data_IF_687823412126
#
_entry.id   IF_687823412126
#
_cell.length_a   1.000
_cell.length_b   1.000
_cell.length_c   1.000
_cell.angle_alpha   90.00
_cell.angle_beta   90.00
_cell.angle_gamma   90.00
#
_symmetry.space_group_name_H-M   'P 1'
#
loop_
_entity.id
_entity.type
_entity.pdbx_description
1 polymer ?
#
# COMPACT_ATOMS: atom_id res chain seq x y z
N UNK A 1 23.92 13.55 20.07
CA UNK A 1 23.15 14.11 20.76
C UNK A 1 21.89 13.89 19.86
N UNK A 2 21.27 14.61 18.42
CA UNK A 2 20.48 14.93 17.65
C UNK A 2 20.24 13.50 17.29
N UNK A 3 21.12 12.29 17.14
CA UNK A 3 20.79 10.55 17.06
C UNK A 3 20.02 10.06 17.54
N UNK A 4 20.06 10.43 19.31
CA UNK A 4 19.34 9.35 20.06
C UNK A 4 18.37 9.99 20.13
N UNK A 5 18.43 11.21 20.05
CA UNK A 5 16.91 11.99 20.53
C UNK A 5 16.19 11.02 19.61
N UNK A 6 16.58 11.34 17.75
CA UNK A 6 15.61 10.68 16.26
C UNK A 6 15.35 9.11 16.82
N UNK A 7 16.68 8.52 17.34
CA UNK A 7 15.77 7.27 17.80
C UNK A 7 14.81 7.03 19.44
N UNK A 8 14.74 7.43 19.88
CA UNK A 8 13.96 7.86 20.99
C UNK A 8 12.73 8.32 20.77
N UNK A 9 12.34 9.18 19.84
CA UNK A 9 11.39 9.54 18.85
C UNK A 9 10.09 8.38 17.74
N UNK A 10 11.48 7.77 16.79
CA UNK A 10 10.92 6.81 16.61
C UNK A 10 10.66 5.69 17.33
N UNK A 11 11.00 5.23 18.56
CA UNK A 11 10.39 3.94 19.22
C UNK A 11 9.33 4.79 20.27
N UNK A 12 9.14 5.64 20.83
CA UNK A 12 7.48 6.41 20.85
C UNK A 12 6.79 6.50 20.05
N UNK A 13 6.78 6.73 18.91
CA UNK A 13 6.02 6.75 17.73
C UNK A 13 5.73 5.53 17.61
N UNK A 14 6.50 4.28 17.73
CA UNK A 14 6.59 2.93 17.23
C UNK A 14 5.24 2.53 18.61
N UNK A 15 5.88 2.59 19.84
CA UNK A 15 4.79 2.34 20.68
C UNK A 15 3.42 3.41 20.68
N UNK A 16 3.11 4.12 20.42
CA UNK A 16 2.16 5.22 20.18
C UNK A 16 0.86 4.28 19.20
N UNK A 17 1.88 3.53 18.20
CA UNK A 17 1.23 3.21 16.82
C UNK A 17 0.48 1.83 16.95
N UNK A 18 1.34 1.02 17.92
CA UNK A 18 0.71 -0.38 18.32
C UNK A 18 -0.40 -0.09 19.33
N UNK A 19 -0.32 1.17 20.68
CA UNK A 19 -1.53 1.11 21.38
C UNK A 19 -2.44 1.96 20.57
N UNK A 20 -2.40 2.77 19.74
CA UNK A 20 -3.78 3.31 18.91
C UNK A 20 -4.01 2.10 18.23
N UNK A 21 -3.29 0.77 17.48
CA UNK A 21 -4.52 -0.25 17.20
C UNK A 21 -4.85 -1.21 17.35
N UNK A 22 -4.25 -1.15 19.30
CA UNK A 22 -5.39 -1.96 20.12
C UNK A 22 -6.67 -0.66 20.77
N UNK A 23 -6.31 0.50 20.47
CA UNK A 23 -7.59 1.34 20.79
C UNK A 23 -8.59 0.60 19.66
N UNK A 24 -8.30 1.24 18.18
CA UNK A 24 -9.24 0.11 17.31
C UNK A 24 -9.73 -1.17 17.17
N UNK A 25 -8.92 -2.18 17.83
CA UNK A 25 -9.49 -3.41 18.07
C UNK A 25 -10.47 -2.83 19.39
N UNK A 26 -10.40 -2.45 20.58
CA UNK A 26 -10.76 -2.91 21.90
C UNK A 26 -12.33 -1.63 21.44
N UNK A 27 -12.26 -0.79 20.59
CA UNK A 27 -13.63 0.18 20.02
C UNK A 27 -14.66 -1.11 19.62
N UNK A 28 -13.58 -1.27 18.31
CA UNK A 28 -14.62 -2.32 17.34
C UNK A 28 -15.48 -3.56 18.16
N UNK A 29 -14.76 -3.96 19.32
CA UNK A 29 -14.88 -5.34 20.12
C UNK A 29 -16.31 -4.58 20.98
N UNK A 30 -15.95 -3.10 21.49
CA UNK A 30 -17.41 -2.72 22.81
C UNK A 30 -18.28 -2.25 21.57
N UNK A 31 -18.18 -1.79 20.44
CA UNK A 31 -19.40 -1.03 19.90
C UNK A 31 -19.99 -2.31 18.89
N UNK A 32 -19.61 -3.66 19.13
CA UNK A 32 -19.99 -4.99 18.79
C UNK A 32 -20.05 -4.46 16.42
N UNK A 33 -18.95 -4.22 16.49
CA UNK A 33 -18.97 -3.56 14.95
C UNK A 33 -18.83 -4.75 14.17
N UNK A 34 -19.91 -5.00 13.18
CA UNK A 34 -19.74 -6.09 12.07
C UNK A 34 -18.58 -6.38 11.32
N UNK A 35 -18.25 -7.53 11.30
CA UNK A 35 -16.75 -7.46 10.38
C UNK A 35 -17.37 -8.45 9.04
N UNK A 36 -16.85 -8.48 8.13
CA UNK A 36 -16.76 -9.41 7.16
C UNK A 36 -15.01 -9.88 6.43
N UNK A 37 -14.75 -10.76 5.83
CA UNK A 37 -13.58 -11.09 5.88
C UNK A 37 -13.87 -11.93 4.25
N UNK A 38 -12.95 -11.53 3.15
CA UNK A 38 -13.14 -11.95 1.97
C UNK A 38 -12.87 -13.06 1.19
N UNK A 39 -11.99 -14.44 2.70
CA UNK A 39 -11.51 -15.93 2.15
C UNK A 39 -12.85 -16.84 2.79
N UNK A 40 -13.92 -15.53 3.20
CA UNK A 40 -15.29 -16.61 3.84
C UNK A 40 -15.23 -16.92 5.27
N UNK A 41 -14.21 -17.30 5.90
CA UNK A 41 -14.32 -17.40 7.34
C UNK A 41 -14.70 -16.68 8.38
N UNK A 42 -15.23 -16.99 9.57
CA UNK A 42 -15.67 -15.74 10.48
C UNK A 42 -14.53 -14.63 10.53
N UNK A 43 -15.07 -13.61 10.55
CA UNK A 43 -14.21 -12.08 10.75
C UNK A 43 -14.55 -11.85 12.14
N UNK A 44 -13.25 -11.75 13.06
CA UNK A 44 -13.93 -11.34 14.53
C UNK A 44 -12.70 -10.48 15.01
N UNK A 45 -12.48 -9.91 16.43
CA UNK A 45 -11.50 -8.96 16.58
C UNK A 45 -10.01 -9.76 16.82
N UNK A 46 -10.05 -10.95 16.45
CA UNK A 46 -8.65 -11.24 16.83
C UNK A 46 -8.05 -11.10 15.16
N UNK A 47 -8.69 -11.65 14.15
CA UNK A 47 -8.43 -11.55 13.08
C UNK A 47 -8.17 -9.90 12.62
N UNK A 48 -8.94 -9.48 12.81
CA UNK A 48 -8.57 -7.48 12.95
C UNK A 48 -7.51 -6.95 13.80
N UNK A 49 -6.85 -8.02 15.02
CA UNK A 49 -5.97 -7.40 15.41
C UNK A 49 -4.42 -8.35 15.08
N UNK A 50 -4.56 -9.43 14.14
CA UNK A 50 -3.64 -10.05 12.96
C UNK A 50 -3.28 -9.16 12.15
N UNK A 51 -5.00 -8.48 11.83
CA UNK A 51 -4.60 -7.81 10.53
C UNK A 51 -4.42 -5.86 10.45
N UNK A 52 -4.16 -5.08 11.69
CA UNK A 52 -3.27 -4.15 12.54
C UNK A 52 -2.17 -4.25 12.76
N UNK A 53 -2.17 -5.30 13.00
CA UNK A 53 -0.48 -5.56 13.98
C UNK A 53 0.36 -6.29 13.56
N UNK A 54 0.12 -7.24 12.63
CA UNK A 54 0.73 -7.85 11.02
C UNK A 54 1.83 -6.91 11.12
N UNK A 55 3.15 -6.67 11.22
CA UNK A 55 4.11 -5.39 10.77
C UNK A 55 5.47 -6.23 10.31
N UNK A 56 5.71 -7.92 10.47
CA UNK A 56 6.63 -8.65 10.04
C UNK A 56 6.94 -9.18 8.68
N UNK A 57 8.75 -9.40 8.82
CA UNK A 57 8.57 -10.13 7.66
C UNK A 57 8.39 -11.63 7.80
N UNK A 58 7.80 -12.75 6.92
CA UNK A 58 7.22 -13.95 7.12
C UNK A 58 8.69 -14.55 6.78
N UNK A 59 9.25 -15.81 6.79
CA UNK A 59 10.19 -16.41 6.86
C UNK A 59 9.67 -16.84 5.17
N UNK A 60 10.84 -16.40 4.14
CA UNK A 60 10.57 -17.26 2.77
C UNK A 60 9.74 -16.19 1.91
N UNK A 61 9.50 -15.27 2.05
CA UNK A 61 8.43 -13.79 1.80
C UNK A 61 9.45 -13.07 0.86
N UNK A 62 9.13 -12.52 -0.61
CA UNK A 62 9.78 -11.77 -1.03
C UNK A 62 9.06 -10.35 -0.09
N UNK A 63 10.39 -9.88 0.06
CA UNK A 63 10.57 -8.74 1.15
C UNK A 63 9.61 -7.61 0.41
N UNK A 64 9.46 -7.87 -0.66
CA UNK A 64 8.83 -6.57 -1.56
C UNK A 64 6.75 -6.55 -1.53
N UNK A 65 6.61 -8.13 -1.48
CA UNK A 65 5.01 -7.96 -1.31
C UNK A 65 4.40 -7.71 0.95
N UNK A 66 3.53 -7.22 0.20
CA UNK A 66 3.03 -6.94 1.72
C UNK A 66 1.36 -8.02 1.80
N UNK A 67 1.06 -8.49 3.17
CA UNK A 67 0.26 -9.62 3.19
C UNK A 67 -1.00 -8.92 3.03
N UNK A 68 -2.16 -8.84 2.72
CA UNK A 68 -3.29 -8.94 2.48
C UNK A 68 -4.29 -8.69 3.66
N UNK A 69 -5.04 -8.19 4.10
CA UNK A 69 -6.34 -8.75 4.68
C UNK A 69 -6.99 -7.89 4.38
N UNK A 70 -8.28 -8.62 3.67
CA UNK A 70 -9.01 -7.94 2.67
C UNK A 70 -10.07 -8.25 3.48
N UNK A 71 -11.08 -7.28 3.82
CA UNK A 71 -12.24 -7.20 4.98
C UNK A 71 -13.09 -6.07 4.63
N UNK A 72 -14.13 -6.03 5.63
CA UNK A 72 -14.82 -4.70 6.11
C UNK A 72 -15.04 -4.88 7.21
N UNK A 73 -15.22 -3.37 7.91
CA UNK A 73 -15.65 -3.29 9.37
C UNK A 73 -16.96 -2.30 8.89
N UNK A 74 -18.20 -2.40 9.59
CA UNK A 74 -19.11 -1.47 9.60
C UNK A 74 -18.64 -0.51 11.17
N UNK A 75 -18.18 0.83 10.99
CA UNK A 75 -17.95 1.60 12.07
C UNK A 75 -18.59 2.46 12.70
N UNK A 76 -18.97 2.52 13.69
CA UNK A 76 -19.43 3.95 14.47
C UNK A 76 -18.31 5.20 14.76
N UNK A 77 -19.03 6.30 15.06
CA UNK A 77 -17.69 7.09 15.24
C UNK A 77 -16.44 7.36 16.25
N UNK A 78 -16.75 6.59 17.33
CA UNK A 78 -15.43 6.45 17.98
C UNK A 78 -14.56 5.39 17.02
N UNK A 79 -14.89 4.15 17.06
CA UNK A 79 -14.17 3.50 15.63
C UNK A 79 -13.62 4.41 14.26
N UNK A 80 -14.45 4.76 13.94
CA UNK A 80 -14.07 5.71 12.60
C UNK A 80 -12.75 6.72 13.36
N UNK A 81 -12.79 7.71 14.92
CA UNK A 81 -12.09 8.10 15.52
C UNK A 81 -10.50 7.71 15.63
N UNK A 82 -10.53 6.15 15.83
CA UNK A 82 -9.77 5.69 16.62
C UNK A 82 -8.66 5.02 15.17
N UNK A 83 -9.30 5.20 13.96
CA UNK A 83 -8.80 5.21 13.05
C UNK A 83 -7.97 5.97 12.35
N UNK A 84 -8.56 6.84 12.24
CA UNK A 84 -7.58 8.26 12.05
C UNK A 84 -6.63 8.56 13.07
N UNK A 85 -6.72 8.48 14.24
CA UNK A 85 -5.82 8.58 15.41
C UNK A 85 -4.43 7.24 15.02
N UNK A 86 -4.87 6.28 14.49
CA UNK A 86 -4.10 5.23 13.96
C UNK A 86 -3.29 5.82 13.12
N UNK A 87 -4.03 5.93 11.62
CA UNK A 87 -3.29 6.85 10.88
C UNK A 87 -2.41 7.60 10.70
N UNK A 88 -2.91 8.24 11.45
CA UNK A 88 -1.69 9.75 12.05
C UNK A 88 -0.23 9.25 12.81
N UNK A 89 -0.52 8.23 13.70
CA UNK A 89 0.26 7.41 14.17
C UNK A 89 1.20 6.73 13.26
N UNK A 90 0.62 6.09 12.19
CA UNK A 90 1.58 5.38 10.97
C UNK A 90 2.40 6.76 10.44
N UNK A 91 1.72 7.58 9.77
CA UNK A 91 1.93 9.10 9.07
C UNK A 91 3.52 9.01 9.86
N UNK A 92 3.04 9.68 11.31
CA UNK A 92 4.83 10.01 12.13
C UNK A 92 5.76 9.33 12.19
N UNK A 93 4.86 7.50 12.01
CA UNK A 93 6.22 6.79 12.07
C UNK A 93 7.17 6.98 10.89
N UNK A 94 6.51 6.85 9.50
CA UNK A 94 6.73 7.06 8.68
C UNK A 94 7.69 8.11 8.40
N UNK A 95 7.33 9.07 8.45
CA UNK A 95 8.29 10.53 8.54
C UNK A 95 8.74 10.90 9.82
N UNK A 96 9.22 10.22 10.83
CA UNK A 96 10.76 9.70 11.64
C UNK A 96 11.67 9.02 10.39
N UNK A 97 10.72 7.75 10.46
CA UNK A 97 11.61 6.80 9.57
C UNK A 97 12.48 6.96 7.98
N UNK A 98 11.63 8.07 7.58
CA UNK A 98 12.75 8.88 6.36
C UNK A 98 13.40 9.95 6.51
N UNK A 99 13.17 10.63 7.71
CA UNK A 99 14.35 11.18 8.28
C UNK A 99 15.29 10.80 8.78
N UNK A 100 15.69 9.67 9.46
CA UNK A 100 16.60 8.23 10.02
C UNK A 100 17.16 7.86 8.46
N UNK A 101 16.68 7.36 7.47
CA UNK A 101 17.28 6.90 6.36
C UNK A 101 18.40 8.02 5.78
N UNK A 102 17.89 9.45 5.64
CA UNK A 102 18.51 10.48 5.46
C UNK A 102 19.29 11.39 6.15
N UNK A 103 19.68 11.03 7.37
CA UNK A 103 20.26 11.62 8.23
C UNK A 103 21.72 10.30 8.85
N UNK A 104 20.66 9.30 9.43
CA UNK A 104 21.70 8.36 9.64
C UNK A 104 21.50 6.84 8.99
N UNK A 105 22.00 6.42 7.78
CA UNK A 105 21.20 5.25 7.21
C UNK A 105 21.98 3.79 8.07
N UNK A 106 23.54 4.14 8.80
CA UNK A 106 23.47 3.08 8.82
C UNK A 106 23.09 2.82 10.11
N UNK A 107 22.17 3.48 10.73
CA UNK A 107 21.55 2.97 12.08
C UNK A 107 20.22 1.98 11.37
N UNK A 108 19.56 2.68 10.84
CA UNK A 108 18.59 1.69 10.11
C UNK A 108 18.23 0.08 10.33
N UNK A 109 19.35 -0.26 10.10
CA UNK A 109 18.87 -1.99 10.29
C UNK A 109 19.32 -2.13 12.08
N UNK A 110 20.07 -1.72 12.65
CA UNK A 110 20.17 -1.88 14.20
C UNK A 110 18.24 -1.41 14.67
N UNK A 111 18.29 -0.57 14.50
CA UNK A 111 16.38 -0.07 14.75
C UNK A 111 15.74 -1.00 14.66
N UNK A 112 15.17 -1.46 13.43
CA UNK A 112 14.59 -2.72 13.02
C UNK A 112 14.46 -3.64 14.06
N UNK A 113 15.61 -3.95 14.07
CA UNK A 113 16.11 -5.33 15.09
C UNK A 113 15.37 -4.69 17.09
N UNK A 114 15.52 -3.71 17.22
CA UNK A 114 15.18 -3.53 18.86
C UNK A 114 13.85 -3.38 18.74
N UNK A 115 13.17 -2.62 17.64
CA UNK A 115 11.49 -2.08 17.99
C UNK A 115 10.62 -3.43 17.85
N UNK A 116 11.02 -4.49 17.67
CA UNK A 116 9.98 -5.63 17.99
C UNK A 116 10.29 -6.37 19.56
N UNK A 117 11.31 -6.18 19.96
CA UNK A 117 11.08 -6.63 21.62
C UNK A 117 10.61 -5.78 22.90
N UNK A 118 10.24 -4.52 21.97
CA UNK A 118 9.53 -3.52 23.14
C UNK A 118 8.17 -4.12 23.41
N UNK A 119 7.39 -4.91 22.52
CA UNK A 119 6.15 -5.23 22.17
C UNK A 119 5.59 -6.87 23.14
N UNK A 120 5.64 -7.07 24.21
CA UNK A 120 5.38 -8.39 24.49
C UNK A 120 3.84 -9.01 23.77
N UNK A 121 3.30 -8.43 23.73
CA UNK A 121 2.37 -9.33 22.70
C UNK A 121 2.74 -9.64 21.29
N UNK A 122 3.63 -8.78 20.45
CA UNK A 122 3.70 -9.02 19.58
C UNK A 122 5.26 -9.97 19.37
N UNK A 123 5.48 -10.22 20.53
CA UNK A 123 6.89 -11.09 20.52
C UNK A 123 6.82 -12.77 20.25
N UNK A 124 4.96 -13.19 20.16
CA UNK A 124 4.55 -13.75 19.86
C UNK A 124 5.08 -14.64 18.45
N UNK A 125 5.16 -13.43 17.52
CA UNK A 125 5.45 -13.92 16.21
C UNK A 125 6.95 -13.93 15.82
N UNK A 126 7.85 -14.10 17.00
CA UNK A 126 9.53 -14.01 16.91
C UNK A 126 9.26 -15.35 17.49
N UNK A 127 8.74 -15.88 18.09
CA UNK A 127 9.51 -17.67 18.39
C UNK A 127 9.55 -18.98 17.51
N UNK A 128 9.87 -18.32 16.12
CA UNK A 128 10.38 -19.63 15.52
C UNK A 128 11.54 -19.06 14.53
N UNK A 129 12.81 -19.38 14.58
CA UNK A 129 13.69 -19.31 13.66
C UNK A 129 14.43 -18.06 12.71
N UNK A 130 13.60 -16.84 13.42
CA UNK A 130 14.48 -16.28 12.53
C UNK A 130 14.01 -14.17 13.60
N UNK A 131 15.26 -13.59 14.05
CA UNK A 131 14.73 -12.61 14.54
C UNK A 131 13.56 -11.71 13.47
N UNK A 132 12.52 -11.54 13.83
CA UNK A 132 12.00 -10.95 13.20
C UNK A 132 11.88 -9.42 12.44
N UNK A 133 12.35 -9.44 11.26
CA UNK A 133 12.69 -8.31 10.73
C UNK A 133 11.73 -6.95 10.65
N UNK A 134 11.56 -6.03 10.46
CA UNK A 134 10.45 -4.96 10.70
C UNK A 134 9.89 -4.73 9.10
N UNK A 135 8.79 -5.18 8.96
CA UNK A 135 8.07 -4.79 7.65
C UNK A 135 7.90 -3.40 7.86
N UNK A 136 9.16 -2.38 6.62
CA UNK A 136 8.32 -1.29 6.99
C UNK A 136 7.20 -0.36 6.15
N UNK A 137 6.50 -1.33 5.30
CA UNK A 137 5.62 -0.72 4.36
C UNK A 137 4.51 -1.41 5.38
N UNK A 138 4.43 -2.55 5.71
CA UNK A 138 3.13 -3.31 6.53
C UNK A 138 3.04 -2.29 7.75
N UNK A 139 4.25 -1.69 8.35
CA UNK A 139 3.94 -0.77 9.55
C UNK A 139 2.81 0.66 9.36
N UNK A 140 3.35 1.13 8.08
CA UNK A 140 2.45 2.35 7.86
C UNK A 140 1.71 2.25 6.50
N UNK A 141 1.28 1.40 5.93
CA UNK A 141 0.33 1.38 5.16
C UNK A 141 -1.07 1.65 5.56
N UNK A 142 -1.72 2.74 5.11
CA UNK A 142 -2.93 3.35 5.65
C UNK A 142 -3.94 2.40 5.77
N UNK A 143 -4.60 2.63 6.85
CA UNK A 143 -5.94 1.69 6.77
C UNK A 143 -7.22 2.62 6.21
N UNK A 144 -7.58 1.88 5.55
CA UNK A 144 -8.26 2.54 4.61
C UNK A 144 -9.71 2.68 5.11
N UNK A 145 -10.09 4.06 4.96
CA UNK A 145 -11.57 4.31 5.61
C UNK A 145 -12.53 4.86 4.28
N UNK A 146 -14.11 4.94 4.25
CA UNK A 146 -14.74 5.44 3.40
C UNK A 146 -15.26 6.98 4.19
N UNK A 147 -14.93 7.81 2.91
CA UNK A 147 -15.56 9.73 3.64
C UNK A 147 -16.97 9.68 4.03
N UNK A 148 -18.03 8.43 3.60
CA UNK A 148 -19.22 8.54 4.39
C UNK A 148 -19.82 6.85 4.21
N UNK A 149 -20.89 6.81 4.55
CA UNK A 149 -21.69 5.77 4.43
C UNK A 149 -22.19 5.42 3.01
N UNK A 150 -22.02 4.29 2.74
CA UNK A 150 -21.79 3.29 1.69
C UNK A 150 -23.33 2.54 1.83
N UNK A 151 -23.80 2.39 0.27
CA UNK A 151 -25.16 1.08 -0.24
C UNK A 151 -24.67 0.10 -0.29
N UNK A 152 -23.32 -0.12 -0.75
CA UNK A 152 -22.21 -1.19 -1.44
C UNK A 152 -21.01 -1.02 -1.71
N UNK A 153 -20.42 -2.03 -1.41
CA UNK A 153 -19.17 -2.31 -1.92
C UNK A 153 -19.02 -3.58 -2.84
N UNK A 154 -18.35 -3.11 -3.84
CA UNK A 154 -17.68 -3.82 -4.80
C UNK A 154 -16.25 -4.52 -4.84
N UNK A 155 -15.63 -5.49 -4.54
CA UNK A 155 -14.46 -5.97 -4.55
C UNK A 155 -14.40 -6.21 -5.98
N UNK A 156 -12.99 -5.99 -6.71
CA UNK A 156 -12.55 -6.55 -8.06
C UNK A 156 -10.60 -6.73 -7.83
N UNK A 157 -10.50 -7.68 -8.20
CA UNK A 157 -8.74 -7.42 -8.82
C UNK A 157 -8.50 -6.53 -9.77
N UNK A 158 -7.66 -5.92 -9.82
CA UNK A 158 -7.44 -5.19 -10.70
C UNK A 158 -5.62 -5.92 -11.14
N UNK A 159 -5.32 -6.05 -12.29
CA UNK A 159 -4.23 -7.28 -12.55
C UNK A 159 -3.88 -6.53 -13.93
N UNK A 160 -4.26 -5.04 -14.02
CA UNK A 160 -3.32 -4.37 -15.52
C UNK A 160 -2.69 -2.91 -14.80
N UNK A 161 -2.63 -3.43 -13.54
CA UNK A 161 -1.83 -2.14 -12.82
C UNK A 161 -0.35 -1.67 -13.52
N UNK A 162 0.11 -0.68 -13.98
CA UNK A 162 1.63 -0.10 -14.35
C UNK A 162 1.81 1.25 -13.62
N UNK A 163 3.15 1.10 -13.23
CA UNK A 163 3.78 2.16 -12.59
C UNK A 163 4.27 3.12 -13.76
N UNK A 164 3.87 3.95 -14.61
CA UNK A 164 4.46 4.85 -15.25
C UNK A 164 5.02 6.07 -14.94
N UNK A 165 6.28 6.50 -15.12
CA UNK A 165 7.41 7.16 -14.53
C UNK A 165 7.70 8.12 -16.32
N UNK A 166 7.16 9.41 -16.19
CA UNK A 166 7.53 10.26 -17.12
C UNK A 166 9.74 10.14 -16.87
N UNK A 167 10.14 10.29 -17.76
CA UNK A 167 12.12 10.27 -17.88
C UNK A 167 11.94 11.09 -19.19
N UNK A 168 13.31 11.52 -19.09
CA UNK A 168 13.90 12.64 -20.19
C UNK A 168 14.64 11.29 -20.94
N UNK A 169 15.04 12.09 -22.20
CA UNK A 169 16.07 10.92 -23.20
C UNK A 169 17.55 10.69 -22.42
N UNK A 170 17.77 12.12 -21.39
CA UNK A 170 19.52 11.86 -20.60
C UNK A 170 18.96 11.63 -19.34
N UNK A 171 18.11 10.99 -18.72
CA UNK A 171 17.71 10.11 -18.01
C UNK A 171 17.97 8.76 -18.38
N UNK A 172 17.74 8.77 -19.70
CA UNK A 172 17.48 6.92 -20.46
C UNK A 172 19.02 7.21 -20.52
N UNK A 173 19.74 7.74 -21.18
CA UNK A 173 20.90 7.96 -21.40
C UNK A 173 21.68 7.33 -20.17
N UNK A 174 21.57 7.91 -19.44
CA UNK A 174 22.36 7.93 -17.92
C UNK A 174 22.05 6.39 -17.22
N UNK A 175 20.68 5.78 -17.52
CA UNK A 175 20.23 4.86 -17.23
C UNK A 175 21.07 3.69 -18.17
N UNK A 176 21.15 3.35 -19.02
CA UNK A 176 21.99 2.75 -20.29
C UNK A 176 23.12 2.34 -19.65
N UNK A 177 23.96 3.62 -19.67
CA UNK A 177 25.18 3.82 -19.35
C UNK A 177 25.44 2.92 -17.74
N UNK A 178 24.79 2.78 -16.82
CA UNK A 178 24.68 1.99 -16.20
C UNK A 178 24.68 0.31 -16.21
N UNK A 179 24.90 0.11 -17.57
CA UNK A 179 24.10 -1.21 -17.76
C UNK A 179 26.10 -1.59 -18.64
N UNK A 180 25.88 -2.66 -18.92
CA UNK A 180 27.29 -3.10 -19.52
C UNK A 180 27.02 -2.77 -21.09
N UNK A 181 27.99 -2.01 -21.01
CA UNK A 181 27.78 -0.20 -22.16
C UNK A 181 28.81 -1.39 -23.79
N UNK A 182 29.12 -2.59 -23.41
CA UNK A 182 29.89 -3.21 -24.41
C UNK A 182 28.70 -4.51 -25.25
N UNK A 183 27.75 -4.85 -24.28
CA UNK A 183 26.77 -5.28 -24.88
C UNK A 183 25.87 -5.25 -26.06
N UNK A 184 25.72 -5.54 -27.24
CA UNK A 184 25.08 -5.40 -28.49
C UNK A 184 24.02 -4.48 -28.57
N UNK A 185 22.96 -5.27 -27.68
CA UNK A 185 21.60 -4.55 -27.09
C UNK A 185 21.75 -3.38 -26.71
N UNK A 186 22.81 -2.78 -25.76
CA UNK A 186 22.88 -1.57 -24.92
C UNK A 186 22.91 -0.52 -25.87
N UNK A 187 24.27 -0.78 -26.64
CA UNK A 187 24.76 0.28 -27.80
C UNK A 187 23.84 0.10 -28.97
N UNK A 188 23.10 -0.69 -29.42
CA UNK A 188 21.81 -0.10 -30.30
C UNK A 188 20.80 0.32 -29.85
N UNK A 189 20.48 0.69 -28.68
CA UNK A 189 19.15 1.15 -27.29
C UNK A 189 19.71 2.50 -27.59
N UNK A 190 21.52 2.69 -26.99
CA UNK A 190 21.96 4.00 -26.89
C UNK A 190 22.16 5.28 -28.39
N UNK A 191 22.11 4.32 -29.42
CA UNK A 191 22.35 4.64 -31.04
C UNK A 191 20.61 5.28 -31.24
N UNK A 192 19.61 4.73 -30.75
CA UNK A 192 17.83 4.97 -31.49
C UNK A 192 17.70 6.30 -30.15
N UNK A 193 18.42 5.91 -28.90
CA UNK A 193 18.40 7.08 -27.90
C UNK A 193 18.67 8.38 -28.96
N UNK A 194 19.88 8.24 -29.28
CA UNK A 194 20.76 9.53 -30.15
C UNK A 194 19.76 10.28 -31.38
N UNK A 195 18.80 9.30 -31.75
CA UNK A 195 18.18 10.02 -32.63
C UNK A 195 16.55 10.55 -32.43
N UNK A 196 16.59 10.92 -30.95
CA UNK A 196 15.38 11.78 -30.53
C UNK A 196 15.83 13.28 -30.48
N UNK A 197 15.04 13.86 -30.16
CA UNK A 197 15.03 15.21 -29.44
C UNK A 197 15.06 14.86 -28.30
N UNK A 198 16.20 15.93 -27.67
CA UNK A 198 16.59 16.01 -26.11
C UNK A 198 15.21 15.94 -25.48
N UNK A 199 14.31 17.17 -25.77
CA UNK A 199 13.16 17.51 -24.77
C UNK A 199 12.29 16.39 -24.75
N UNK A 200 12.13 15.50 -25.60
CA UNK A 200 11.17 14.43 -26.00
C UNK A 200 11.36 14.04 -24.47
N UNK A 201 9.61 13.83 -23.79
CA UNK A 201 9.34 12.91 -22.94
C UNK A 201 9.19 11.57 -23.11
N UNK A 202 9.63 10.84 -22.61
CA UNK A 202 9.73 9.45 -22.46
C UNK A 202 8.83 8.12 -21.30
N UNK A 203 8.38 7.24 -21.48
CA UNK A 203 7.40 6.75 -20.72
C UNK A 203 8.17 5.00 -20.24
N UNK A 204 8.50 5.44 -19.26
CA UNK A 204 8.92 4.35 -18.67
C UNK A 204 8.19 3.37 -17.58
N UNK A 205 7.95 2.39 -18.30
CA UNK A 205 6.66 1.06 -17.74
C UNK A 205 7.21 0.29 -16.93
N UNK A 206 6.87 -0.14 -15.73
CA UNK A 206 6.95 -1.45 -14.41
C UNK A 206 5.60 -1.74 -14.47
N UNK A 207 5.00 -3.04 -14.78
CA UNK A 207 4.14 -3.86 -14.16
C UNK A 207 3.99 -3.88 -13.15
N UNK A 208 2.76 -3.83 -12.23
CA UNK A 208 2.37 -4.04 -11.30
C UNK A 208 1.69 -5.51 -10.38
N UNK A 209 1.76 -5.66 -9.28
CA UNK A 209 1.30 -7.71 -9.23
C UNK A 209 -0.06 -7.16 -8.73
N UNK A 210 -0.68 -8.09 -9.26
CA UNK A 210 -1.60 -7.54 -9.05
C UNK A 210 -2.53 -7.13 -7.70
N UNK A 211 -3.47 -6.19 -7.40
CA UNK A 211 -4.07 -5.59 -6.16
C UNK A 211 -5.54 -5.76 -6.12
N UNK A 212 -6.25 -5.96 -4.79
CA UNK A 212 -7.42 -5.62 -4.73
C UNK A 212 -8.22 -4.23 -4.45
N UNK A 213 -9.21 -3.99 -5.35
CA UNK A 213 -9.87 -3.00 -5.09
C UNK A 213 -10.98 -3.01 -4.74
N UNK A 214 -11.31 -1.83 -3.89
CA UNK A 214 -12.66 -1.35 -3.36
C UNK A 214 -13.80 -0.42 -4.29
N UNK A 215 -14.25 -0.79 -5.01
CA UNK A 215 -15.55 0.85 -5.63
C UNK A 215 -17.13 0.45 -4.57
N UNK A 216 -16.24 1.92 -4.54
CA UNK A 216 -17.60 2.34 -2.84
C UNK A 216 -18.53 3.23 -3.54
N UNK A 217 -20.28 2.63 -3.32
CA UNK A 217 -21.16 3.53 -3.62
C UNK A 217 -21.75 3.77 -2.88
N UNK A 218 -21.74 5.29 -2.41
CA UNK A 218 -22.25 6.08 -1.31
C UNK A 218 -23.92 6.40 -0.97
N UNK A 219 -24.52 6.08 0.04
CA UNK A 219 -25.91 6.53 0.04
C UNK A 219 -26.40 7.77 -0.43
N UNK A 220 -25.13 8.58 0.06
CA UNK A 220 -25.68 10.11 -0.60
C UNK A 220 -24.34 10.77 -1.41
N UNK A 221 -24.57 11.46 -2.19
CA UNK A 221 -23.31 11.91 -3.04
C UNK A 221 -22.57 12.68 -1.99
N UNK A 222 -21.11 12.89 -2.08
CA UNK A 222 -19.94 13.03 -1.28
C UNK A 222 -19.31 13.93 -2.29
N UNK A 223 -19.50 15.61 -1.58
CA UNK A 223 -18.27 16.54 -1.91
C UNK A 223 -16.88 16.55 -1.76
N UNK A 224 -16.17 16.33 -2.55
CA UNK A 224 -14.82 16.10 -2.77
C UNK A 224 -13.97 17.57 -3.19
N UNK A 225 -12.60 17.53 -2.66
CA UNK A 225 -11.98 18.82 -2.65
C UNK A 225 -11.75 19.22 -3.73
N UNK A 226 -12.03 18.69 -4.97
CA UNK A 226 -12.40 19.14 -6.21
C UNK A 226 -13.85 20.05 -6.46
N UNK A 227 -14.79 20.17 -5.30
CA UNK A 227 -16.29 20.65 -5.74
C UNK A 227 -17.11 20.10 -6.08
N UNK A 228 -16.43 18.45 -6.36
CA UNK A 228 -17.41 17.67 -7.69
C UNK A 228 -18.08 16.87 -6.53
N UNK A 229 -19.71 16.62 -6.51
CA UNK A 229 -20.27 15.51 -6.24
C UNK A 229 -20.15 14.37 -6.93
N UNK A 230 -19.87 13.41 -5.73
CA UNK A 230 -19.42 12.10 -6.55
C UNK A 230 -19.80 10.85 -5.66
N UNK A 231 -20.91 9.86 -6.77
CA UNK A 231 -21.68 8.82 -6.06
C UNK A 231 -20.75 7.67 -5.62
N UNK A 232 -19.39 7.56 -6.01
CA UNK A 232 -18.68 6.54 -6.26
C UNK A 232 -17.53 6.80 -6.15
N UNK A 233 -16.47 5.96 -5.58
CA UNK A 233 -15.22 6.15 -5.16
C UNK A 233 -14.49 4.26 -5.61
N UNK A 234 -13.24 4.37 -6.23
CA UNK A 234 -12.36 3.35 -6.41
C UNK A 234 -11.13 3.55 -5.51
N UNK A 235 -10.66 2.35 -4.56
CA UNK A 235 -9.58 2.40 -3.66
C UNK A 235 -8.72 1.47 -3.75
N UNK A 236 -7.36 1.30 -3.94
CA UNK A 236 -6.58 -0.08 -3.43
C UNK A 236 -6.85 -0.31 -2.26
N UNK A 237 -6.88 -1.30 -2.13
CA UNK A 237 -7.23 -1.95 -0.85
C UNK A 237 -6.33 -3.34 -0.02
N UNK A 238 -5.70 -3.13 0.52
CA UNK A 238 -4.46 -4.04 1.27
C UNK A 238 -4.47 -4.58 2.78
N UNK A 239 -5.92 -3.73 3.63
CA UNK A 239 -6.09 -3.81 4.95
C UNK A 239 -7.55 -3.85 4.86
N UNK A 240 -8.06 -3.98 5.92
CA UNK A 240 -9.57 -4.34 5.94
C UNK A 240 -10.22 -2.63 5.99
N UNK A 241 -11.56 -2.19 5.31
CA UNK A 241 -12.05 -1.08 4.98
C UNK A 241 -12.91 -1.05 6.01
N UNK A 242 -12.58 0.57 6.51
CA UNK A 242 -13.65 0.62 7.72
C UNK A 242 -14.46 2.04 7.05
N UNK A 243 -16.06 1.18 7.11
CA UNK A 243 -16.87 1.91 6.94
C UNK A 243 -18.05 2.70 8.00
N UNK A 244 -17.93 4.11 7.84
CA UNK A 244 -18.91 4.72 8.33
C UNK A 244 -20.36 4.67 8.34
N UNK A 245 -21.12 3.94 9.83
CA UNK A 245 -22.54 3.52 9.43
C UNK A 245 -23.48 4.04 11.08
N UNK A 246 -24.44 4.31 10.74
CA UNK A 246 -24.75 5.11 12.13
C UNK A 246 -25.89 3.80 12.83
N UNK A 247 -26.32 2.81 12.00
CA UNK A 247 -26.94 1.22 12.73
C UNK A 247 -25.69 -0.07 12.66
N UNK A 248 -24.37 -0.10 12.38
CA UNK A 248 -23.67 -0.86 12.62
C UNK A 248 -24.38 -1.93 11.52
N UNK A 249 -24.54 -1.93 10.37
CA UNK A 249 -24.72 -2.94 9.46
C UNK A 249 -23.71 -3.02 8.07
N UNK A 250 -23.41 -3.94 7.62
CA UNK A 250 -22.22 -4.32 6.84
C UNK A 250 -23.64 -3.50 5.56
N UNK A 251 -22.92 -3.21 4.37
CA UNK A 251 -23.68 -3.02 3.29
C UNK A 251 -23.98 -4.06 2.16
N UNK A 252 -24.14 -3.77 1.44
CA UNK A 252 -24.19 -5.33 0.33
C UNK A 252 -22.35 -5.49 -0.27
N UNK A 253 -22.39 -6.54 -0.20
CA UNK A 253 -20.79 -6.85 -0.27
C UNK A 253 -21.08 -8.08 -1.64
N UNK A 254 -20.14 -8.35 -2.47
CA UNK A 254 -19.81 -9.31 -3.58
C UNK A 254 -18.11 -10.01 -3.08
N UNK A 255 -18.65 -11.09 -3.44
CA UNK A 255 -17.42 -12.05 -2.96
C UNK A 255 -16.75 -12.42 -4.22
N UNK A 256 -15.36 -11.37 -4.41
CA UNK A 256 -14.85 -11.73 -5.62
C UNK A 256 -13.86 -13.50 -5.61
N UNK A 257 -13.21 -13.34 -6.68
CA UNK A 257 -12.42 -14.55 -6.12
C UNK A 257 -11.15 -14.43 -5.38
N UNK A 258 -10.82 -15.43 -4.33
CA UNK A 258 -9.63 -15.11 -3.32
C UNK A 258 -8.28 -15.00 -4.44
N UNK A 259 -7.97 -15.33 -4.92
CA UNK A 259 -6.68 -15.31 -6.11
C UNK A 259 -7.06 -14.37 -7.58
N UNK A 260 -5.85 -13.50 -7.76
CA UNK A 260 -5.99 -12.59 -8.66
C UNK A 260 -6.10 -13.69 -9.97
N UNK A 261 -7.04 -13.17 -11.05
CA UNK A 261 -7.14 -13.76 -12.00
C UNK A 261 -5.65 -13.97 -13.06
N UNK A 262 -5.60 -15.36 -13.84
CA UNK A 262 -4.31 -14.94 -14.78
C UNK A 262 -4.20 -14.39 -16.10
N UNK A 263 -5.56 -14.29 -16.70
CA UNK A 263 -5.93 -13.70 -17.60
C UNK A 263 -6.71 -11.90 -17.16
N UNK A 264 -5.75 -11.16 -18.38
CA UNK A 264 -6.59 -9.82 -18.37
C UNK A 264 -8.46 -9.71 -19.02
N UNK A 265 -9.23 -10.08 -18.12
CA UNK A 265 -10.92 -10.02 -18.30
C UNK A 265 -11.15 -8.59 -19.13
N UNK A 266 -10.42 -6.61 -18.91
CA UNK A 266 -10.74 -6.08 -19.25
C UNK A 266 -10.48 -5.53 -20.54
N UNK A 267 -11.04 -5.04 -21.19
CA UNK A 267 -10.99 -4.22 -22.65
C UNK A 267 -10.28 -3.23 -22.32
N UNK A 268 -9.13 -3.38 -23.60
CA UNK A 268 -8.59 -1.92 -23.17
C UNK A 268 -9.06 -0.54 -23.18
N UNK A 269 -8.67 0.16 -22.47
CA UNK A 269 -8.92 1.51 -22.97
C UNK A 269 -8.07 2.44 -24.20
N UNK A 270 -9.50 2.90 -24.85
CA UNK A 270 -8.71 3.33 -26.17
C UNK A 270 -8.18 4.82 -26.20
N UNK A 271 -7.96 5.27 -24.89
CA UNK A 271 -7.14 6.55 -24.54
C UNK A 271 -5.60 6.55 -24.02
N UNK A 272 -5.19 4.86 -24.73
CA UNK A 272 -3.35 4.76 -24.45
C UNK A 272 -2.71 5.83 -25.33
N UNK A 273 -2.44 6.90 -24.84
CA UNK A 273 -1.10 7.48 -25.79
C UNK A 273 0.49 6.90 -25.64
N UNK A 274 0.05 5.76 -25.58
CA UNK A 274 1.84 5.33 -24.96
C UNK A 274 1.74 3.67 -25.86
N UNK A 275 2.92 3.70 -26.52
CA UNK A 275 2.91 2.68 -27.45
C UNK A 275 3.53 1.01 -26.71
N UNK A 276 2.76 0.10 -27.12
CA UNK A 276 2.62 -1.47 -26.33
C UNK A 276 3.91 -1.97 -26.51
N UNK A 277 4.84 -2.12 -27.47
CA UNK A 277 6.39 -2.20 -27.40
C UNK A 277 7.34 -1.04 -26.56
N UNK A 278 7.98 -1.82 -26.08
CA UNK A 278 9.00 -0.83 -25.35
C UNK A 278 9.95 -0.54 -26.49
N UNK A 279 10.64 0.88 -26.69
CA UNK A 279 11.29 1.28 -27.58
C UNK A 279 12.56 1.36 -27.02
N UNK A 280 12.99 1.30 -26.07
CA UNK A 280 14.15 0.81 -25.18
C UNK A 280 13.94 0.00 -24.16
N UNK A 281 14.39 -1.37 -24.91
CA UNK A 281 13.50 -3.02 -24.20
C UNK A 281 14.28 -2.82 -23.06
N UNK A 282 15.90 -2.95 -22.82
CA UNK A 282 16.12 -3.33 -21.49
C UNK A 282 15.74 -2.06 -20.11
N UNK A 283 15.31 -1.21 -20.44
CA UNK A 283 14.55 -0.21 -19.24
C UNK A 283 13.31 0.10 -19.46
N UNK A 284 12.29 -1.09 -20.08
CA UNK A 284 11.07 -0.78 -20.68
C UNK A 284 10.62 0.37 -20.68
N UNK A 285 11.53 1.15 -21.70
CA UNK A 285 10.51 2.80 -21.65
C UNK A 285 10.40 2.29 -22.90
N UNK A 286 9.18 3.71 -23.61
CA UNK A 286 8.26 3.56 -24.61
C UNK A 286 8.26 4.98 -24.91
N UNK A 287 7.59 5.64 -26.03
CA UNK A 287 7.39 6.60 -26.48
C UNK A 287 5.64 7.01 -26.31
N UNK A 288 5.83 8.06 -26.39
CA UNK A 288 4.18 9.21 -26.17
C UNK A 288 3.83 8.56 -27.28
N UNK A 289 2.24 8.57 -27.93
CA UNK A 289 1.66 8.77 -29.38
C UNK A 289 0.42 9.25 -29.14
#
# INVERSE_FOLDING_TARGET
MPEYQLMARIEAAFDTQISAADQVITAVREENSPLWRLDGVSADSEWLSQALQDVWYQDGQDGRVTRPYLGVVAAGPTVIERVAALNAAKEQLAELFAELREKYPDQLAELKAILPFRHPGLNQHLRGDGLARLHLKQCWRRVPVAEAPVARVRFAWYSSGRSIQRVSVAECEALLMKLDTEAEHVRLQLKLLAGLPSDEILARIQPQAPLMRANLFYREPVMREDGELRTRRALNVSLPLFLPHDDLRLPALNQPSPTPPTERTRARRGDVRIEDTPFLKSLRVHRYR
#
